data_IF_183101401738
#
_entry.id   IF_183101401738
#
_cell.length_a   1.000
_cell.length_b   1.000
_cell.length_c   1.000
_cell.angle_alpha   90.00
_cell.angle_beta   90.00
_cell.angle_gamma   90.00
#
_symmetry.space_group_name_H-M   'P 1'
#
loop_
_entity.id
_entity.type
_entity.pdbx_description
1 polymer ?
#
# COMPACT_ATOMS: atom_id res chain seq x y z
N UNK A 1 7.46 4.05 -27.13
CA UNK A 1 7.54 2.89 -25.92
C UNK A 1 5.85 2.08 -25.86
N UNK A 2 5.68 0.89 -26.53
CA UNK A 2 4.72 0.77 -27.03
C UNK A 2 4.10 -0.37 -25.18
N UNK A 3 2.83 -0.05 -24.70
CA UNK A 3 1.87 -0.19 -23.49
C UNK A 3 1.24 -1.70 -24.67
N UNK A 4 1.78 -2.45 -25.18
CA UNK A 4 1.06 -3.79 -25.43
C UNK A 4 1.12 -4.38 -24.69
N UNK A 5 -0.55 -3.87 -23.38
CA UNK A 5 -1.18 -4.98 -22.87
C UNK A 5 -2.35 -3.63 -22.23
N UNK A 6 -3.24 -3.61 -22.58
CA UNK A 6 -3.82 -2.67 -21.71
C UNK A 6 -4.59 -3.00 -20.60
N UNK A 7 -3.71 -2.30 -19.77
CA UNK A 7 -3.80 -1.58 -18.85
C UNK A 7 -4.84 -0.64 -18.41
N UNK A 8 -5.60 -0.71 -18.32
CA UNK A 8 -6.77 0.62 -17.92
C UNK A 8 -6.11 1.90 -17.82
N UNK A 9 -5.77 2.85 -19.06
CA UNK A 9 -5.16 4.02 -18.95
C UNK A 9 -5.65 4.84 -17.91
N UNK A 10 -7.02 4.68 -17.76
CA UNK A 10 -7.89 5.37 -16.87
C UNK A 10 -6.73 5.28 -15.23
N UNK A 11 -6.75 4.21 -14.82
CA UNK A 11 -6.13 3.48 -13.52
C UNK A 11 -4.48 3.92 -13.52
N UNK A 12 -4.01 3.39 -15.33
CA UNK A 12 -2.67 4.40 -14.66
C UNK A 12 -2.41 5.54 -14.64
N UNK A 13 -2.93 6.37 -15.52
CA UNK A 13 -2.94 7.83 -15.09
C UNK A 13 -3.51 8.30 -14.10
N UNK A 14 -4.32 7.71 -13.41
CA UNK A 14 -4.52 8.21 -12.16
C UNK A 14 -3.41 8.03 -10.54
N UNK A 15 -2.61 6.61 -11.09
CA UNK A 15 -1.87 6.17 -10.25
C UNK A 15 -0.63 7.28 -10.82
N UNK A 16 -0.04 7.87 -11.96
CA UNK A 16 0.76 8.77 -12.11
C UNK A 16 0.10 10.25 -11.91
N UNK A 17 -1.18 10.57 -12.13
CA UNK A 17 -1.54 11.56 -11.43
C UNK A 17 -0.87 11.72 -10.01
N UNK A 18 -1.69 10.93 -8.72
CA UNK A 18 -1.28 10.80 -7.43
C UNK A 18 0.26 11.29 -7.27
N UNK A 19 0.72 10.28 -7.72
CA UNK A 19 2.46 10.36 -8.06
C UNK A 19 3.00 11.77 -8.05
N UNK A 20 2.64 12.69 -8.99
CA UNK A 20 3.12 13.44 -9.81
C UNK A 20 2.21 14.66 -8.49
N UNK A 21 0.80 14.70 -8.18
CA UNK A 21 0.73 16.12 -7.01
C UNK A 21 0.86 15.65 -5.49
N UNK A 22 1.19 14.71 -5.26
CA UNK A 22 1.25 14.26 -3.84
C UNK A 22 2.77 13.55 -3.48
N UNK A 23 3.33 13.27 -4.46
CA UNK A 23 4.43 12.93 -4.38
C UNK A 23 4.67 11.12 -3.79
N UNK A 24 3.51 10.52 -3.76
CA UNK A 24 3.61 9.39 -3.46
C UNK A 24 2.13 8.32 -3.44
N UNK A 25 1.74 7.29 -3.49
CA UNK A 25 0.78 6.89 -3.97
C UNK A 25 1.13 5.59 -2.84
N UNK A 26 -0.18 5.18 -2.34
CA UNK A 26 -0.90 4.46 -1.17
C UNK A 26 -1.36 2.95 -2.62
N UNK A 27 -1.00 1.85 -2.47
CA UNK A 27 -1.43 0.75 -3.04
C UNK A 27 -2.14 -0.31 -2.03
N UNK A 28 -2.91 -1.24 -2.21
CA UNK A 28 -2.86 -2.40 -1.59
C UNK A 28 -3.22 -3.67 -3.03
N UNK A 29 -2.76 -4.57 -2.97
CA UNK A 29 -2.85 -5.93 -3.80
C UNK A 29 -3.71 -6.80 -3.36
N UNK A 30 -4.53 -7.17 -3.65
CA UNK A 30 -5.05 -8.62 -3.23
C UNK A 30 -4.82 -9.16 -4.30
N UNK A 31 -4.41 -10.05 -3.35
CA UNK A 31 -3.70 -11.35 -4.54
C UNK A 31 -4.60 -13.24 -4.97
N UNK A 32 -4.80 -13.20 -6.17
CA UNK A 32 -5.71 -14.63 -6.71
C UNK A 32 -5.72 -15.18 -5.70
N UNK A 33 -6.83 -15.91 -5.84
CA UNK A 33 -6.75 -17.30 -5.35
C UNK A 33 -6.03 -17.82 -3.54
N UNK A 34 -5.37 -16.77 -3.33
CA UNK A 34 -4.88 -16.47 -1.82
C UNK A 34 -5.54 -16.22 -0.93
N UNK A 35 -6.93 -16.85 -0.37
CA UNK A 35 -7.68 -16.55 0.57
C UNK A 35 -7.79 -15.22 1.84
N UNK A 36 -7.92 -14.30 0.51
CA UNK A 36 -7.60 -12.86 0.99
C UNK A 36 -6.92 -12.26 1.29
N UNK A 37 -5.53 -12.92 1.09
CA UNK A 37 -4.03 -12.29 1.25
C UNK A 37 -4.11 -10.89 0.59
N UNK A 38 -3.14 -10.14 1.18
CA UNK A 38 -3.11 -8.79 0.39
C UNK A 38 -1.81 -8.13 0.86
N UNK A 39 -1.37 -7.18 0.24
CA UNK A 39 -0.31 -6.45 0.76
C UNK A 39 -0.66 -5.07 0.20
N UNK A 40 0.32 -4.16 1.45
CA UNK A 40 0.01 -2.51 1.48
C UNK A 40 1.45 -2.36 0.87
N UNK A 41 1.59 -1.13 -0.14
CA UNK A 41 2.82 -0.37 -0.16
C UNK A 41 2.68 0.73 -0.57
N UNK A 42 3.46 1.64 -0.01
CA UNK A 42 3.81 3.11 -0.56
C UNK A 42 4.65 3.51 -1.00
N UNK A 43 4.64 4.19 -2.92
CA UNK A 43 5.01 4.01 -3.93
C UNK A 43 5.20 5.54 -3.79
N UNK A 44 6.84 5.67 -4.38
CA UNK A 44 6.73 7.33 -4.66
C UNK A 44 7.60 7.44 -5.72
N UNK A 45 8.15 6.48 -6.60
CA UNK A 45 8.61 6.71 -7.87
C UNK A 45 7.82 5.76 -8.88
N UNK A 46 7.75 6.59 -10.07
CA UNK A 46 6.90 6.54 -11.74
C UNK A 46 7.10 5.26 -11.59
N UNK A 47 8.79 4.76 -11.71
CA UNK A 47 9.19 3.72 -12.20
C UNK A 47 8.77 2.04 -11.24
N UNK A 48 8.88 2.66 -9.84
CA UNK A 48 7.98 1.36 -9.59
C UNK A 48 6.42 1.15 -9.42
N UNK A 49 5.86 2.18 -9.93
CA UNK A 49 4.57 1.65 -10.05
C UNK A 49 4.32 1.40 -11.63
N UNK A 50 5.26 2.02 -12.21
CA UNK A 50 4.81 1.08 -13.94
C UNK A 50 5.22 -0.64 -13.92
N UNK A 51 6.95 -0.71 -12.76
CA UNK A 51 7.38 -2.03 -12.94
C UNK A 51 6.59 -2.84 -11.76
N UNK A 52 5.74 -2.72 -11.04
CA UNK A 52 4.86 -3.16 -10.18
C UNK A 52 3.38 -3.91 -11.10
N UNK A 53 3.11 -2.81 -11.89
CA UNK A 53 2.31 -3.15 -12.85
C UNK A 53 2.30 -4.43 -13.91
N UNK A 54 3.78 -4.26 -14.25
CA UNK A 54 4.62 -5.11 -15.28
C UNK A 54 4.59 -6.53 -14.59
N UNK A 55 5.08 -6.59 -13.38
CA UNK A 55 5.63 -7.92 -12.75
C UNK A 55 4.78 -8.18 -11.97
N UNK A 56 3.70 -8.09 -11.38
CA UNK A 56 2.47 -8.53 -10.79
C UNK A 56 2.01 -9.90 -11.53
N UNK A 57 1.24 -10.03 -10.52
CA UNK A 57 0.97 -11.33 -10.93
C UNK A 57 -0.54 -11.78 -11.46
N UNK A 58 -0.77 -11.89 -12.59
CA UNK A 58 -1.92 -12.03 -13.51
C UNK A 58 -3.03 -12.51 -12.25
N UNK A 59 -3.96 -11.89 -12.44
CA UNK A 59 -5.46 -11.59 -11.92
C UNK A 59 -5.33 -11.07 -10.47
N UNK A 60 -4.17 -10.41 -9.99
CA UNK A 60 -3.78 -9.52 -8.64
C UNK A 60 -4.73 -8.40 -8.93
N UNK A 61 -5.55 -7.90 -8.05
CA UNK A 61 -5.96 -6.38 -7.86
C UNK A 61 -5.48 -5.71 -7.51
N UNK A 62 -5.61 -4.37 -7.63
CA UNK A 62 -4.98 -3.35 -7.69
C UNK A 62 -5.51 -2.41 -7.18
N UNK A 63 -5.09 -1.81 -5.75
CA UNK A 63 -6.03 -0.64 -5.73
C UNK A 63 -5.45 0.52 -5.30
N UNK A 64 -5.62 1.52 -5.70
CA UNK A 64 -4.89 2.94 -5.53
C UNK A 64 -5.84 3.72 -4.60
N UNK A 65 -4.95 4.15 -3.65
CA UNK A 65 -6.18 5.19 -2.64
C UNK A 65 -5.80 6.61 -2.74
N UNK A 66 -6.77 7.36 -3.28
CA UNK A 66 -6.56 8.57 -3.39
C UNK A 66 -5.90 9.25 -2.40
N UNK A 67 -6.44 9.15 -1.20
CA UNK A 67 -6.10 9.54 -0.15
C UNK A 67 -6.09 8.79 1.54
N UNK A 68 -4.43 8.60 1.94
CA UNK A 68 -4.37 7.78 3.18
C UNK A 68 -3.95 9.09 4.27
N UNK A 69 -4.16 8.57 5.48
CA UNK A 69 -3.64 9.17 6.52
C UNK A 69 -2.25 8.80 7.02
N UNK A 70 -1.65 9.30 7.28
CA UNK A 70 -0.27 9.22 8.21
C UNK A 70 -0.73 9.85 9.76
N UNK A 71 -0.15 8.45 10.68
CA UNK A 71 -0.07 8.86 11.96
C UNK A 71 1.49 9.34 12.37
N UNK A 72 2.42 8.39 11.62
CA UNK A 72 3.56 8.66 11.71
C UNK A 72 4.65 7.95 10.78
N UNK A 73 5.46 8.80 10.40
CA UNK A 73 6.48 8.48 9.00
C UNK A 73 7.82 8.62 9.38
N UNK A 74 8.95 7.60 9.26
CA UNK A 74 10.32 8.26 9.76
C UNK A 74 11.55 6.74 10.09
N UNK A 75 12.34 6.77 10.68
CA UNK A 75 13.32 5.53 11.23
C UNK A 75 12.68 4.91 12.05
N UNK A 76 13.02 3.59 12.26
CA UNK A 76 12.29 3.11 13.54
C UNK A 76 13.79 3.16 14.39
N UNK A 77 13.50 4.11 15.44
CA UNK A 77 14.56 4.55 16.63
C UNK A 77 13.70 5.04 17.55
N UNK A 78 14.47 5.49 18.32
CA UNK A 78 14.05 5.46 19.64
C UNK A 78 12.78 6.68 19.99
N UNK A 79 13.12 8.21 19.20
CA UNK A 79 12.13 9.00 19.04
C UNK A 79 11.15 8.56 18.05
N UNK A 80 10.85 8.08 17.06
CA UNK A 80 9.71 7.44 16.52
C UNK A 80 8.84 6.63 17.79
N UNK A 81 9.82 6.20 18.35
CA UNK A 81 8.63 4.97 19.68
C UNK A 81 7.99 5.86 20.34
N UNK A 82 8.98 7.09 21.17
CA UNK A 82 8.18 7.83 21.88
C UNK A 82 7.38 8.75 21.77
N UNK A 83 7.27 9.47 19.83
CA UNK A 83 6.34 9.97 19.34
C UNK A 83 5.26 8.89 18.94
N UNK A 84 4.96 8.01 18.44
CA UNK A 84 4.15 6.83 18.17
C UNK A 84 3.35 6.62 19.64
N UNK A 85 4.24 6.74 20.75
CA UNK A 85 3.39 5.87 22.26
C UNK A 85 2.70 7.56 22.93
N UNK A 86 3.43 8.25 22.29
CA UNK A 86 2.61 9.92 22.33
C UNK A 86 0.84 9.92 21.69
N UNK A 87 0.97 8.98 20.24
CA UNK A 87 0.16 9.42 20.00
C UNK A 87 -1.06 8.43 19.97
N UNK A 88 -0.52 7.40 20.71
CA UNK A 88 -1.12 5.86 21.35
C UNK A 88 -2.34 6.12 22.30
N UNK A 89 -3.31 6.51 21.32
CA UNK A 89 -4.73 6.91 21.74
C UNK A 89 -5.59 5.32 21.09
N UNK A 90 -5.80 3.99 22.40
CA UNK A 90 -6.83 2.98 21.64
C UNK A 90 -8.17 3.39 21.82
N UNK A 91 -8.37 4.84 22.11
CA UNK A 91 -9.72 5.09 21.97
C UNK A 91 -10.03 5.40 20.25
N UNK A 92 -9.78 5.10 19.22
CA UNK A 92 -10.14 5.08 17.85
C UNK A 92 -10.01 3.65 17.27
N UNK A 93 -11.21 3.39 16.79
CA UNK A 93 -11.91 2.36 16.40
C UNK A 93 -11.32 2.15 15.17
N UNK A 94 -10.58 2.71 14.63
CA UNK A 94 -9.97 2.70 13.33
C UNK A 94 -8.39 1.50 13.79
N UNK A 95 -8.44 0.82 13.06
CA UNK A 95 -7.47 0.34 13.07
C UNK A 95 -6.24 0.71 12.51
N UNK A 96 -5.17 0.58 12.77
CA UNK A 96 -4.00 1.45 11.82
C UNK A 96 -2.92 0.33 11.33
N UNK A 97 -2.09 0.86 10.29
CA UNK A 97 -1.43 -0.59 9.80
C UNK A 97 -0.30 0.40 9.33
N UNK A 98 0.99 -0.70 9.63
CA UNK A 98 2.48 -0.45 9.28
C UNK A 98 2.85 -0.73 8.23
N UNK A 99 3.78 0.11 7.50
CA UNK A 99 4.42 -0.33 6.48
C UNK A 99 6.15 -0.22 6.48
N UNK A 100 6.82 -0.86 6.38
CA UNK A 100 7.89 -0.63 6.05
C UNK A 100 8.03 -0.61 4.74
N UNK A 101 9.44 0.54 4.34
CA UNK A 101 10.12 1.17 3.32
C UNK A 101 11.16 -0.25 3.20
N UNK A 102 11.41 -1.54 2.74
CA UNK A 102 11.92 -2.28 2.06
C UNK A 102 12.17 -2.25 0.65
N UNK A 103 13.50 -2.68 0.19
CA UNK A 103 13.77 -2.58 -1.26
C UNK A 103 12.93 -3.82 -2.05
N UNK A 104 12.20 -4.95 -0.83
CA UNK A 104 11.61 -5.60 -1.53
C UNK A 104 9.93 -6.14 -2.10
N UNK A 105 9.46 -6.50 -2.87
CA UNK A 105 7.88 -6.41 -2.85
C UNK A 105 7.20 -7.20 -2.23
N UNK A 106 7.56 -8.04 -0.79
CA UNK A 106 7.33 -8.66 -0.27
C UNK A 106 6.96 -8.84 1.06
N UNK A 107 5.92 -8.38 1.61
CA UNK A 107 5.42 -8.88 3.04
C UNK A 107 5.83 -8.02 4.19
N UNK A 108 5.92 -6.46 3.58
CA UNK A 108 6.63 -5.07 4.47
C UNK A 108 5.27 -4.49 5.43
N UNK A 109 4.17 -5.04 5.56
CA UNK A 109 3.38 -4.64 5.94
C UNK A 109 2.22 -5.73 7.32
N UNK A 110 1.73 -4.75 8.35
CA UNK A 110 1.48 -5.42 9.77
C UNK A 110 0.25 -4.50 10.22
N UNK A 111 -0.55 -5.16 10.89
CA UNK A 111 -1.87 -4.64 11.24
C UNK A 111 -1.30 -4.04 12.79
N UNK A 112 -1.54 -3.29 13.59
CA UNK A 112 -1.54 -2.97 14.84
C UNK A 112 -2.60 -2.94 15.32
N UNK A 113 -2.44 -4.38 16.83
CA UNK A 113 -3.47 -4.33 17.13
C UNK A 113 -3.24 -3.95 18.72
N UNK A 114 -1.90 -4.10 18.96
CA UNK A 114 -1.25 -3.89 20.45
C UNK A 114 -0.40 -2.98 20.62
N UNK A 115 -0.18 -2.66 21.77
CA UNK A 115 1.32 -1.62 21.96
C UNK A 115 2.68 -2.94 21.73
N UNK A 116 2.28 -3.75 22.51
CA UNK A 116 3.50 -4.94 22.23
C UNK A 116 3.67 -5.27 21.10
N UNK A 117 2.88 -5.90 20.29
CA UNK A 117 3.02 -6.28 18.73
C UNK A 117 4.03 -5.06 18.22
N UNK A 118 3.64 -3.87 18.16
CA UNK A 118 4.29 -2.75 17.70
C UNK A 118 5.74 -2.67 17.86
N UNK A 119 6.20 -2.90 19.42
CA UNK A 119 6.96 -2.43 19.84
C UNK A 119 7.98 -4.10 19.34
N UNK A 120 7.84 -5.09 19.53
CA UNK A 120 8.02 -6.30 18.77
C UNK A 120 8.20 -6.23 17.61
N UNK A 121 7.81 -5.35 16.57
CA UNK A 121 7.74 -5.51 14.76
C UNK A 121 8.58 -4.44 14.72
N UNK A 122 8.69 -3.44 15.71
CA UNK A 122 9.94 -2.23 15.56
C UNK A 122 11.05 -2.49 16.05
N UNK A 123 11.26 -3.66 16.88
CA UNK A 123 12.72 -4.07 17.61
C UNK A 123 13.22 -4.87 16.73
N UNK A 124 12.86 -5.80 15.71
CA UNK A 124 13.13 -6.59 15.11
C UNK A 124 14.04 -6.01 13.83
N UNK A 125 13.22 -4.70 13.37
CA UNK A 125 13.63 -3.71 12.50
C UNK A 125 14.51 -2.63 12.82
N UNK A 126 15.15 -2.16 13.46
CA UNK A 126 15.47 -1.07 13.98
C UNK A 126 16.42 -0.35 12.92
N UNK A 127 16.51 0.63 12.36
CA UNK A 127 16.93 1.75 11.90
C UNK A 127 16.48 1.35 10.55
N UNK A 128 14.93 0.83 10.24
CA UNK A 128 14.52 0.58 8.78
C UNK A 128 13.57 1.92 8.95
N UNK A 129 13.49 2.22 7.48
CA UNK A 129 11.96 3.24 7.23
C UNK A 129 10.63 2.85 7.50
N UNK A 130 9.96 3.03 8.71
CA UNK A 130 8.46 2.63 9.05
C UNK A 130 6.99 3.77 8.78
N UNK A 131 6.71 3.68 8.07
CA UNK A 131 5.15 4.33 7.53
C UNK A 131 4.29 3.47 8.42
N UNK A 132 3.36 4.00 9.50
CA UNK A 132 2.28 3.71 9.65
C UNK A 132 0.86 4.95 9.78
N UNK A 133 0.03 4.07 9.36
CA UNK A 133 -1.50 4.63 8.62
C UNK A 133 -2.28 4.48 9.24
N UNK A 134 -3.56 5.36 9.13
CA UNK A 134 -5.03 4.92 9.60
C UNK A 134 -5.12 4.03 8.36
N UNK A 135 -5.66 2.56 8.98
CA UNK A 135 -6.37 1.77 7.45
C UNK A 135 -7.31 2.23 6.84
N UNK A 136 -6.90 2.19 5.36
CA UNK A 136 -7.48 3.38 4.54
C UNK A 136 -9.02 2.08 3.97
N UNK A 137 -10.35 2.92 4.04
CA UNK A 137 -11.36 2.18 3.58
C UNK A 137 -11.50 1.58 2.22
N UNK A 138 -10.53 0.37 1.70
CA UNK A 138 -10.18 0.24 0.47
C UNK A 138 -11.74 -0.48 -0.16
N UNK A 139 -12.89 -0.06 0.11
CA UNK A 139 -14.21 -0.88 -0.30
C UNK A 139 -14.86 0.82 -0.64
N UNK A 140 -14.15 1.78 -0.45
CA UNK A 140 -14.61 2.77 -1.03
C UNK A 140 -14.73 3.26 -2.45
N UNK A 141 -15.80 3.44 -2.95
CA UNK A 141 -16.09 3.82 -4.38
C UNK A 141 -15.58 5.50 -4.71
N UNK A 142 -15.25 6.28 -3.68
CA UNK A 142 -14.82 7.48 -3.90
C UNK A 142 -13.61 7.56 -3.55
N UNK A 143 -12.88 6.76 -2.43
CA UNK A 143 -11.87 7.26 -2.15
C UNK A 143 -10.69 6.03 -2.56
N UNK A 144 -11.27 5.34 -3.65
CA UNK A 144 -9.91 4.35 -4.66
C UNK A 144 -10.68 4.10 -5.99
N UNK A 145 -9.10 3.69 -6.63
CA UNK A 145 -9.60 2.90 -7.75
C UNK A 145 -9.15 1.71 -8.00
N UNK A 146 -9.47 0.94 -8.96
CA UNK A 146 -9.11 -0.67 -8.53
C UNK A 146 -9.36 -1.37 -10.20
N UNK A 147 -7.71 -2.25 -10.51
CA UNK A 147 -7.69 -2.72 -11.81
C UNK A 147 -7.49 -3.93 -11.43
N UNK A 148 -7.78 -5.05 -12.18
CA UNK A 148 -6.94 -6.29 -12.41
C UNK A 148 -5.57 -6.35 -13.15
N UNK A 149 -4.37 -7.03 -12.39
CA UNK A 149 -3.20 -7.10 -13.32
C UNK A 149 -3.66 -8.20 -14.53
N UNK A 150 -3.49 -7.84 -15.58
CA UNK A 150 -3.95 -8.59 -16.84
C UNK A 150 -3.44 -9.97 -17.06
N UNK A 151 -4.59 -10.59 -17.17
CA UNK A 151 -4.47 -12.05 -17.55
C UNK A 151 -3.12 -12.29 -18.96
N UNK A 152 -2.84 -13.66 -19.60
CA UNK A 152 -2.09 -14.12 -20.67
C UNK A 152 -3.18 -13.46 -22.12
N UNK A 153 -4.14 -13.27 -21.94
CA UNK A 153 -5.08 -12.38 -22.68
C UNK A 153 -4.82 -10.70 -23.23
N UNK A 154 -4.13 -9.81 -21.93
CA UNK A 154 -3.77 -9.00 -22.27
C UNK A 154 -5.01 -7.53 -21.81
N UNK A 155 -6.05 -8.18 -20.78
CA UNK A 155 -6.91 -7.31 -21.18
C UNK A 155 -6.90 -7.10 -18.98
N UNK A 156 -7.00 -5.82 -18.91
CA UNK A 156 -7.46 -5.44 -17.48
C UNK A 156 -9.11 -5.54 -17.89
N UNK A 157 -9.69 -6.26 -16.96
CA UNK A 157 -11.32 -6.14 -16.62
C UNK A 157 -11.60 -5.26 -15.14
N UNK A 158 -12.73 -4.42 -15.56
CA UNK A 158 -12.58 -3.48 -14.69
C UNK A 158 -13.60 -4.69 -13.67
N UNK A 159 -13.80 -4.88 -12.28
CA UNK A 159 -14.96 -5.42 -11.55
C UNK A 159 -14.78 -5.83 -9.77
N UNK A 160 -15.56 -6.48 -9.31
CA UNK A 160 -15.44 -7.15 -8.12
C UNK A 160 -15.71 -8.29 -8.34
N UNK A 161 -14.44 -9.18 -7.44
CA UNK A 161 -14.42 -10.68 -7.51
C UNK A 161 -14.35 -10.80 -5.86
#
# INVERSE_FOLDING_TARGET
MEFEKATDLEFINAGLDILANKGELLICIRHAYAAGDKNFKIIRAKTDFLELLKKGREKDSVILFFEFQYIIHGLSDKNLIQELRKKWNKKSDTPWLGIWELNDFRHDWFYIDTWDELENEIADRLGHKLSIIVEPDWTSEHGTINAYIPDNDGHVRPGVY
#
